data_IF_214021412188
#
_entry.id   IF_214021412188
#
_cell.length_a   1.000
_cell.length_b   1.000
_cell.length_c   1.000
_cell.angle_alpha   90.00
_cell.angle_beta   90.00
_cell.angle_gamma   90.00
#
_symmetry.space_group_name_H-M   'P 1'
#
loop_
_entity.id
_entity.type
_entity.pdbx_description
1 polymer ?
#
# COMPACT_ATOMS: atom_id res chain seq x y z
N UNK A 1 21.46 19.63 -19.77
CA UNK A 1 20.67 18.84 -19.73
C UNK A 1 20.58 17.35 -20.22
N UNK A 2 20.15 16.81 -19.54
CA UNK A 2 20.34 15.31 -19.43
C UNK A 2 19.17 14.75 -19.74
N UNK A 3 18.86 14.29 -21.31
CA UNK A 3 17.93 13.96 -21.82
C UNK A 3 17.47 12.85 -21.56
N UNK A 4 16.35 12.66 -20.73
CA UNK A 4 15.63 11.58 -19.82
C UNK A 4 15.23 10.53 -21.00
N UNK A 5 15.51 9.54 -21.01
CA UNK A 5 15.58 8.32 -22.15
C UNK A 5 13.92 8.19 -21.75
N UNK A 6 13.58 8.90 -22.99
CA UNK A 6 11.84 8.34 -22.88
C UNK A 6 11.32 6.81 -22.80
N UNK A 7 11.01 6.02 -22.27
CA UNK A 7 10.69 4.64 -22.06
C UNK A 7 9.49 4.42 -23.06
N UNK A 8 9.38 3.61 -23.69
CA UNK A 8 8.63 3.28 -24.72
C UNK A 8 7.32 2.77 -23.87
N UNK A 9 6.15 4.00 -24.38
CA UNK A 9 4.36 3.85 -23.31
C UNK A 9 3.98 2.72 -23.58
N UNK A 10 3.66 1.94 -22.76
CA UNK A 10 2.71 0.56 -22.55
C UNK A 10 1.71 1.24 -23.07
N UNK A 11 1.01 0.29 -24.08
CA UNK A 11 -0.32 0.46 -24.44
C UNK A 11 -1.50 -0.38 -24.47
N UNK A 12 -2.22 -0.09 -24.41
CA UNK A 12 -3.52 -0.84 -23.71
C UNK A 12 -4.16 -2.63 -24.55
N UNK A 13 -3.58 -2.18 -25.90
CA UNK A 13 -3.41 -3.07 -26.18
C UNK A 13 -2.09 -4.76 -26.16
N UNK A 14 -1.12 -3.89 -25.73
CA UNK A 14 0.13 -4.92 -25.14
C UNK A 14 -0.49 -5.33 -23.46
N UNK A 15 -1.08 -5.22 -23.10
CA UNK A 15 -1.36 -5.45 -21.50
C UNK A 15 -2.82 -6.47 -21.84
N UNK A 16 -2.92 -7.41 -20.49
CA UNK A 16 -3.88 -7.87 -20.24
C UNK A 16 -4.03 -8.78 -18.59
N UNK A 17 -4.84 -8.26 -18.32
CA UNK A 17 -4.92 -8.91 -16.58
C UNK A 17 -5.26 -10.13 -17.01
N UNK A 18 -4.49 -11.16 -16.05
CA UNK A 18 -4.73 -12.79 -16.23
C UNK A 18 -5.72 -13.55 -15.37
N UNK A 19 -6.52 -12.60 -14.74
CA UNK A 19 -7.68 -13.07 -13.60
C UNK A 19 -7.46 -13.22 -12.70
N UNK A 20 -6.22 -13.48 -12.45
CA UNK A 20 -5.76 -13.76 -10.93
C UNK A 20 -4.43 -12.55 -10.72
N UNK A 21 -4.53 -12.81 -8.85
CA UNK A 21 -3.36 -11.33 -8.47
C UNK A 21 -2.26 -12.04 -7.93
N UNK A 22 -2.65 -13.41 -8.22
CA UNK A 22 -0.99 -14.23 -7.66
C UNK A 22 -0.17 -14.35 -9.17
N UNK A 23 0.78 -13.91 -9.44
CA UNK A 23 1.34 -14.77 -10.89
C UNK A 23 2.38 -16.31 -10.47
N UNK A 24 2.37 -16.86 -9.06
CA UNK A 24 2.94 -17.87 -8.72
C UNK A 24 1.64 -18.40 -7.31
N UNK A 25 1.84 -19.92 -7.20
CA UNK A 25 1.32 -20.49 -6.30
C UNK A 25 1.47 -20.38 -4.80
N UNK A 26 0.60 -19.95 -4.51
CA UNK A 26 0.72 -19.30 -3.04
C UNK A 26 0.56 -20.87 -1.65
N UNK A 27 2.07 -21.09 -1.07
CA UNK A 27 1.62 -21.66 0.29
C UNK A 27 0.73 -21.33 0.77
N UNK A 28 0.21 -21.78 2.20
CA UNK A 28 -0.57 -21.52 3.28
C UNK A 28 0.53 -21.39 4.25
N UNK A 29 0.19 -19.69 4.53
CA UNK A 29 1.07 -19.20 4.99
C UNK A 29 0.73 -19.07 6.50
N UNK A 30 0.85 -19.48 7.90
CA UNK A 30 0.34 -19.08 8.90
C UNK A 30 0.29 -18.03 9.70
N UNK A 31 0.09 -16.38 8.91
CA UNK A 31 0.12 -15.08 8.96
C UNK A 31 -0.79 -15.05 9.99
N UNK A 32 -1.58 -15.64 10.46
CA UNK A 32 -2.18 -15.76 11.96
C UNK A 32 -2.06 -16.15 12.67
N UNK A 33 -1.69 -15.19 14.17
CA UNK A 33 -1.48 -15.89 15.44
C UNK A 33 -2.44 -16.80 15.69
N UNK A 34 -2.18 -18.38 15.82
CA UNK A 34 -2.56 -19.31 16.18
C UNK A 34 -3.88 -19.41 17.37
N UNK A 35 -3.68 -18.43 18.30
CA UNK A 35 -4.75 -17.60 19.45
C UNK A 35 -5.77 -17.28 18.84
N UNK A 36 -6.03 -16.69 17.25
CA UNK A 36 -6.78 -16.30 16.72
C UNK A 36 -7.50 -16.93 15.70
N UNK A 37 -8.42 -17.52 16.67
CA UNK A 37 -9.10 -18.66 15.15
C UNK A 37 -10.50 -17.74 15.13
N UNK A 38 -10.38 -17.57 13.45
CA UNK A 38 -11.16 -17.08 12.18
C UNK A 38 -12.84 -17.90 12.89
N UNK A 39 -13.61 -16.96 13.92
CA UNK A 39 -15.31 -17.51 13.82
C UNK A 39 -15.49 -17.04 12.54
N UNK A 40 -16.84 -17.21 12.17
CA UNK A 40 -17.99 -16.29 11.54
C UNK A 40 -18.54 -15.17 12.65
N UNK A 41 -18.39 -15.70 13.52
CA UNK A 41 -19.31 -14.35 14.58
C UNK A 41 -17.95 -13.43 14.69
N UNK A 42 -16.68 -13.83 15.56
CA UNK A 42 -15.69 -12.84 15.56
C UNK A 42 -15.73 -11.87 14.26
N UNK A 43 -15.39 -12.29 13.10
CA UNK A 43 -15.11 -11.52 11.61
C UNK A 43 -16.50 -10.75 12.14
N UNK A 44 -17.44 -11.04 11.86
CA UNK A 44 -18.72 -10.32 11.38
C UNK A 44 -19.19 -9.04 12.90
N UNK A 45 -18.64 -9.37 13.85
CA UNK A 45 -18.39 -8.26 15.09
C UNK A 45 -17.40 -7.32 14.99
N UNK A 46 -16.48 -7.66 13.53
CA UNK A 46 -15.12 -6.85 14.04
C UNK A 46 -16.00 -6.23 12.45
N UNK A 47 -16.94 -6.88 11.64
CA UNK A 47 -17.15 -5.81 10.48
C UNK A 47 -18.13 -4.78 10.88
N UNK A 48 -18.83 -5.20 12.32
CA UNK A 48 -20.12 -4.15 12.60
C UNK A 48 -19.21 -3.17 13.75
N UNK A 49 -18.36 -3.38 14.22
CA UNK A 49 -17.61 -2.39 14.55
C UNK A 49 -17.31 -1.45 13.43
N UNK A 50 -16.97 -1.62 12.56
CA UNK A 50 -16.23 -0.62 11.27
C UNK A 50 -17.74 0.64 11.48
N UNK A 51 -18.71 -0.40 10.86
CA UNK A 51 -20.02 0.26 10.17
C UNK A 51 -20.34 1.29 10.77
N UNK A 52 -20.42 1.56 12.46
CA UNK A 52 -20.52 2.80 12.75
C UNK A 52 -19.23 3.59 13.39
N UNK A 53 -18.55 3.41 12.59
CA UNK A 53 -17.37 4.45 12.58
C UNK A 53 -17.54 5.34 12.28
N UNK A 54 -17.46 6.43 13.50
CA UNK A 54 -17.84 8.17 12.87
C UNK A 54 -16.20 8.77 12.69
N UNK A 55 -16.01 8.89 11.95
CA UNK A 55 -14.81 9.31 11.69
C UNK A 55 -13.86 10.83 12.23
N UNK A 56 -15.08 11.55 11.28
CA UNK A 56 -15.53 12.45 12.35
C UNK A 56 -15.09 13.63 13.91
N UNK A 57 -16.19 12.31 14.65
CA UNK A 57 -16.09 12.61 15.84
C UNK A 57 -14.85 11.84 16.40
N UNK A 58 -14.40 10.94 15.58
CA UNK A 58 -12.85 10.32 16.19
C UNK A 58 -11.78 11.14 16.36
N UNK A 59 -11.43 12.13 15.02
CA UNK A 59 -10.97 12.69 14.63
C UNK A 59 -10.94 14.54 15.84
N UNK A 60 -12.27 14.58 16.38
CA UNK A 60 -12.58 15.48 17.07
C UNK A 60 -11.65 15.40 18.51
N UNK A 61 -12.34 14.08 18.71
CA UNK A 61 -12.03 12.84 19.98
C UNK A 61 -10.51 13.28 20.63
N UNK A 62 -9.70 12.36 19.42
CA UNK A 62 -8.86 12.14 19.56
C UNK A 62 -7.75 12.91 19.33
N UNK A 63 -8.14 14.34 18.97
CA UNK A 63 -7.27 15.44 18.93
C UNK A 63 -5.93 15.40 18.44
N UNK A 64 -5.38 16.84 17.32
CA UNK A 64 -4.30 16.63 16.86
C UNK A 64 -2.98 15.88 16.71
N UNK A 65 -3.64 14.53 17.05
CA UNK A 65 -1.43 13.96 17.06
C UNK A 65 -1.81 12.94 15.88
N UNK A 66 -0.93 13.28 14.93
CA UNK A 66 -0.62 12.29 13.83
C UNK A 66 -0.49 11.37 14.65
N UNK A 67 -0.47 10.98 15.73
CA UNK A 67 -0.26 9.68 16.46
C UNK A 67 -2.30 9.30 16.87
N UNK A 68 -3.47 9.76 16.10
CA UNK A 68 -4.77 9.13 16.32
C UNK A 68 -4.19 7.55 16.40
N UNK A 69 -4.80 6.48 17.12
CA UNK A 69 -4.96 5.31 16.92
C UNK A 69 -5.79 4.85 16.04
N UNK A 70 -5.26 4.66 14.93
CA UNK A 70 -5.98 3.57 13.70
C UNK A 70 -6.59 2.50 13.94
N UNK A 71 -5.97 1.65 15.09
CA UNK A 71 -6.25 0.60 15.16
C UNK A 71 -8.09 0.47 14.61
N UNK A 72 -8.95 0.95 15.04
CA UNK A 72 -10.30 0.60 15.07
C UNK A 72 -10.90 0.45 13.73
N UNK A 73 -9.87 0.89 12.65
CA UNK A 73 -9.84 1.20 11.51
C UNK A 73 -9.62 -0.11 10.51
N UNK A 74 -7.94 0.16 11.00
CA UNK A 74 -7.28 -1.00 10.47
C UNK A 74 -7.12 -2.43 10.83
N UNK A 75 -7.66 -2.67 12.33
CA UNK A 75 -7.82 -3.90 12.39
C UNK A 75 -9.24 -4.67 12.01
N UNK A 76 -9.81 -4.33 11.38
CA UNK A 76 -10.89 -4.85 10.70
C UNK A 76 -10.61 -5.16 8.72
N UNK A 77 -9.48 -4.30 8.41
CA UNK A 77 -8.82 -4.62 6.76
C UNK A 77 -8.03 -5.73 7.36
N UNK A 78 -7.09 -5.61 8.02
CA UNK A 78 -5.92 -6.77 8.20
C UNK A 78 -6.63 -7.87 8.97
N UNK A 79 -7.62 -8.02 9.30
CA UNK A 79 -8.56 -9.33 9.78
C UNK A 79 -8.89 -9.67 8.14
N UNK A 80 -9.47 -8.81 7.50
CA UNK A 80 -10.44 -9.61 6.10
C UNK A 80 -8.50 -9.91 5.15
N UNK A 81 -7.68 -9.08 5.12
CA UNK A 81 -6.84 -9.51 4.22
C UNK A 81 -6.12 -11.00 5.23
N UNK A 82 -5.90 -11.08 6.14
CA UNK A 82 -5.65 -12.41 7.03
C UNK A 82 -6.27 -13.62 6.79
N UNK A 83 -7.71 -13.11 6.53
CA UNK A 83 -8.55 -14.38 6.21
C UNK A 83 -8.44 -14.86 4.55
N UNK A 84 -8.32 -13.72 3.55
CA UNK A 84 -7.79 -14.26 2.12
C UNK A 84 -6.78 -15.04 2.01
N UNK A 85 -5.95 -14.51 2.67
CA UNK A 85 -4.89 -15.27 2.50
C UNK A 85 -4.45 -16.53 2.62
N UNK A 86 -5.42 -16.90 3.63
CA UNK A 86 -5.82 -18.40 4.30
C UNK A 86 -6.59 -19.14 3.33
N UNK A 87 -7.64 -18.51 2.96
CA UNK A 87 -8.78 -19.08 1.89
C UNK A 87 -7.76 -18.86 0.73
N UNK A 88 -7.01 -18.75 0.19
CA UNK A 88 -6.31 -18.85 -0.83
C UNK A 88 -5.11 -19.83 -1.18
N UNK A 89 -4.33 -19.80 0.03
CA UNK A 89 -3.16 -20.24 0.59
C UNK A 89 -3.53 -21.76 0.86
N UNK A 90 -4.61 -22.20 1.43
CA UNK A 90 -5.34 -23.28 1.82
C UNK A 90 -5.73 -24.40 1.32
N UNK A 91 -6.66 -23.00 0.08
CA UNK A 91 -7.66 -23.77 -0.83
C UNK A 91 -9.13 -24.27 -0.23
N UNK A 92 -9.00 -23.96 1.33
CA UNK A 92 -10.20 -24.00 2.26
C UNK A 92 -11.53 -23.48 1.87
N UNK A 93 -12.68 -24.30 1.63
CA UNK A 93 -13.81 -23.71 1.04
C UNK A 93 -14.29 -23.00 2.77
N UNK A 94 -13.95 -23.16 3.88
CA UNK A 94 -14.33 -22.16 4.71
C UNK A 94 -13.94 -21.19 4.71
N UNK A 95 -12.57 -21.28 4.71
CA UNK A 95 -12.35 -19.52 4.89
C UNK A 95 -12.30 -18.81 3.27
N UNK A 96 -12.37 -19.34 2.63
CA UNK A 96 -13.21 -18.79 1.19
C UNK A 96 -14.54 -18.20 1.44
N UNK A 97 -15.54 -18.89 2.19
CA UNK A 97 -16.92 -18.67 2.42
C UNK A 97 -16.22 -17.55 3.91
N UNK A 98 -16.06 -17.28 4.60
CA UNK A 98 -15.49 -16.14 5.95
C UNK A 98 -14.59 -14.89 5.58
N UNK A 99 -14.10 -15.30 4.11
CA UNK A 99 -13.37 -14.17 3.53
C UNK A 99 -14.63 -13.13 2.54
N UNK A 100 -15.19 -14.26 1.62
CA UNK A 100 -16.68 -13.46 1.10
C UNK A 100 -17.54 -13.26 1.95
N UNK A 101 -17.64 -13.69 2.82
CA UNK A 101 -19.23 -13.18 3.97
C UNK A 101 -18.41 -11.57 4.67
N UNK A 102 -17.07 -11.35 4.76
CA UNK A 102 -16.65 -10.08 5.55
C UNK A 102 -16.26 -9.30 4.48
N UNK A 103 -16.23 -9.25 2.76
CA UNK A 103 -16.21 -8.62 1.76
C UNK A 103 -17.27 -8.27 1.39
N UNK A 104 -18.66 -9.30 1.52
CA UNK A 104 -19.63 -9.00 0.77
C UNK A 104 -20.33 -8.12 2.06
N UNK A 105 -20.26 -8.06 3.57
CA UNK A 105 -21.52 -7.45 4.32
C UNK A 105 -20.26 -6.06 4.68
N UNK A 106 -18.84 -5.86 4.27
CA UNK A 106 -18.71 -4.83 3.90
C UNK A 106 -19.40 -3.97 3.16
N UNK A 107 -19.60 -4.59 2.12
CA UNK A 107 -20.52 -3.57 0.74
C UNK A 107 -21.87 -3.27 1.38
N UNK A 108 -22.88 -4.57 2.07
CA UNK A 108 -24.05 -4.16 2.02
C UNK A 108 -24.22 -3.09 3.25
N UNK A 109 -23.33 -2.86 4.07
CA UNK A 109 -23.31 -2.30 4.71
C UNK A 109 -22.97 -1.04 4.40
N UNK A 110 -22.54 -0.58 3.44
CA UNK A 110 -21.33 0.74 2.58
C UNK A 110 -20.70 1.06 3.86
N UNK A 111 -19.40 0.22 4.39
CA UNK A 111 -18.39 1.01 5.03
C UNK A 111 -17.52 2.03 4.34
N UNK A 112 -17.23 3.24 5.45
CA UNK A 112 -16.71 4.67 4.94
C UNK A 112 -17.67 5.54 3.77
N UNK A 113 -19.04 4.82 4.19
CA UNK A 113 -19.46 5.95 3.74
C UNK A 113 -19.81 7.31 4.28
N UNK A 114 -19.60 7.20 5.58
CA UNK A 114 -19.53 8.85 6.52
C UNK A 114 -18.40 9.24 6.27
N UNK A 115 -16.97 8.63 5.81
CA UNK A 115 -15.75 9.42 5.89
C UNK A 115 -15.92 10.77 4.81
N UNK A 116 -14.73 11.37 4.80
CA UNK A 116 -14.62 12.29 4.16
C UNK A 116 -14.10 11.83 2.86
N UNK A 117 -14.70 12.70 1.67
CA UNK A 117 -14.29 12.44 0.43
C UNK A 117 -13.25 13.49 -0.21
N UNK A 118 -12.80 13.19 -1.15
CA UNK A 118 -11.92 14.36 -2.02
C UNK A 118 -12.38 15.53 -2.04
N UNK A 119 -14.08 15.83 -2.34
CA UNK A 119 -14.36 16.81 -2.95
C UNK A 119 -14.23 17.76 -1.94
N UNK A 120 -14.92 17.07 -0.36
CA UNK A 120 -15.38 17.53 0.88
C UNK A 120 -13.90 18.02 1.17
N UNK A 121 -12.88 17.24 1.40
CA UNK A 121 -11.30 17.64 1.91
C UNK A 121 -11.17 18.78 0.89
N UNK A 122 -11.38 19.23 0.01
CA UNK A 122 -10.98 20.44 -0.46
C UNK A 122 -11.34 21.88 -0.04
N UNK A 123 -12.52 21.84 1.18
CA UNK A 123 -13.06 22.71 1.37
C UNK A 123 -12.44 23.30 2.76
N UNK A 124 -11.25 21.71 3.19
CA UNK A 124 -11.34 21.92 4.79
C UNK A 124 -9.79 22.35 4.57
N UNK A 125 -9.33 22.56 5.79
CA UNK A 125 -8.09 23.32 6.19
C UNK A 125 -6.69 21.96 6.20
N UNK A 126 -5.95 22.56 5.27
CA UNK A 126 -4.35 21.88 5.85
C UNK A 126 -4.46 21.18 7.49
N UNK A 127 -3.93 20.23 7.69
CA UNK A 127 -3.68 20.14 8.62
C UNK A 127 -2.48 20.59 9.64
N UNK A 128 -1.19 20.70 8.59
CA UNK A 128 -0.02 21.93 8.97
C UNK A 128 -0.30 23.42 8.76
N UNK A 129 -1.29 23.88 8.03
CA UNK A 129 -2.00 25.19 7.94
C UNK A 129 -2.97 25.38 8.92
N UNK A 130 -3.12 24.88 9.71
CA UNK A 130 -4.24 25.42 10.71
C UNK A 130 -3.49 25.28 12.35
N UNK A 131 -3.71 26.47 12.76
CA UNK A 131 -3.10 26.94 13.96
C UNK A 131 -3.88 26.62 15.10
N UNK A 132 -4.71 26.12 14.61
CA UNK A 132 -6.03 25.32 15.98
C UNK A 132 -4.88 24.13 16.48
N UNK A 133 -4.65 23.61 17.04
CA UNK A 133 -4.16 22.68 17.66
C UNK A 133 -5.40 21.22 17.95
N UNK A 134 -6.67 21.80 18.35
CA UNK A 134 -7.80 20.34 18.30
C UNK A 134 -8.33 20.59 16.96
N UNK A 135 -7.91 21.01 15.97
CA UNK A 135 -8.67 20.54 14.66
C UNK A 135 -8.73 19.53 14.01
N UNK A 136 -9.56 18.89 13.26
CA UNK A 136 -9.15 17.68 12.87
C UNK A 136 -8.56 17.50 11.63
N UNK A 137 -7.43 16.56 11.54
CA UNK A 137 -6.89 16.45 10.70
C UNK A 137 -7.79 15.90 9.27
N UNK A 138 -8.38 16.38 8.76
CA UNK A 138 -9.15 16.04 7.44
C UNK A 138 -8.34 15.03 6.63
N UNK A 139 -7.12 15.41 6.32
CA UNK A 139 -6.25 15.00 5.28
C UNK A 139 -5.99 13.84 5.63
N UNK A 140 -5.51 13.21 7.00
CA UNK A 140 -5.41 11.89 7.44
C UNK A 140 -6.56 10.55 7.81
N UNK A 141 -7.83 11.27 7.46
CA UNK A 141 -8.77 10.92 7.51
C UNK A 141 -9.25 10.47 5.95
N UNK A 142 -8.48 11.25 5.39
CA UNK A 142 -9.28 10.77 3.87
C UNK A 142 -8.06 10.00 3.65
N UNK A 143 -7.01 9.90 3.94
CA UNK A 143 -5.14 9.00 3.51
C UNK A 143 -6.00 7.55 3.99
N UNK A 144 -6.08 7.58 5.11
CA UNK A 144 -6.66 6.20 5.88
C UNK A 144 -7.65 5.64 5.14
N UNK A 145 -8.82 6.66 5.22
CA UNK A 145 -10.47 5.98 3.96
C UNK A 145 -9.71 5.59 2.80
N UNK A 146 -8.78 6.06 1.76
CA UNK A 146 -8.00 5.22 0.96
C UNK A 146 -7.52 4.56 0.88
N UNK A 147 -6.57 4.08 1.81
CA UNK A 147 -6.13 3.02 1.86
C UNK A 147 -6.52 1.72 2.61
N UNK A 148 -7.32 1.66 3.21
CA UNK A 148 -8.33 0.77 3.52
C UNK A 148 -9.08 0.72 2.70
N UNK A 149 -9.58 1.38 1.69
CA UNK A 149 -10.77 1.19 0.36
C UNK A 149 -9.97 0.50 -0.44
N UNK A 150 -8.64 0.55 -0.41
CA UNK A 150 -7.52 -0.02 -1.33
C UNK A 150 -7.48 -1.14 -1.17
N UNK A 151 -7.14 -1.66 0.15
CA UNK A 151 -7.37 -3.09 0.66
C UNK A 151 -8.16 -3.60 0.76
N UNK A 152 -9.39 -3.08 0.74
CA UNK A 152 -10.70 -3.81 0.38
C UNK A 152 -10.81 -4.30 -1.05
N UNK A 153 -9.92 -3.28 -2.11
CA UNK A 153 -10.41 -3.81 -3.54
C UNK A 153 -9.58 -5.04 -3.61
N UNK A 154 -8.25 -4.58 -3.37
CA UNK A 154 -7.46 -6.05 -3.48
C UNK A 154 -7.79 -7.31 -2.96
N UNK A 155 -8.34 -7.26 -1.82
CA UNK A 155 -9.18 -8.57 -1.10
C UNK A 155 -10.11 -9.27 -2.33
N UNK A 156 -10.95 -7.77 -3.36
CA UNK A 156 -11.92 -8.36 -4.37
C UNK A 156 -11.42 -9.01 -5.17
N UNK A 157 -10.41 -8.46 -5.53
CA UNK A 157 -9.83 -8.93 -6.99
C UNK A 157 -9.41 -10.44 -6.64
N UNK A 158 -8.76 -10.78 -5.65
CA UNK A 158 -8.37 -12.12 -4.95
C UNK A 158 -9.59 -13.15 -5.26
N UNK A 159 -10.43 -13.04 -4.89
CA UNK A 159 -11.88 -13.61 -4.16
C UNK A 159 -12.82 -13.26 -5.52
N UNK A 160 -12.17 -12.43 -6.37
CA UNK A 160 -13.27 -12.55 -7.85
C UNK A 160 -13.84 -13.17 -8.12
N UNK A 161 -13.00 -14.35 -8.46
CA UNK A 161 -13.34 -15.87 -9.10
C UNK A 161 -14.54 -16.96 -8.27
N UNK A 162 -14.78 -16.44 -6.96
CA UNK A 162 -15.07 -17.35 -6.11
C UNK A 162 -16.86 -16.13 -5.62
N UNK A 163 -16.92 -15.05 -6.11
CA UNK A 163 -18.24 -14.51 -5.87
C UNK A 163 -19.38 -15.30 -7.30
N UNK A 164 -20.25 -15.34 -6.75
CA UNK A 164 -21.57 -16.09 -7.59
C UNK A 164 -22.07 -14.38 -8.29
N UNK A 165 -22.96 -14.56 -8.95
CA UNK A 165 -23.56 -13.06 -10.22
C UNK A 165 -23.91 -12.49 -8.77
N UNK A 166 -24.71 -12.50 -7.78
CA UNK A 166 -25.45 -11.76 -7.17
C UNK A 166 -24.69 -11.38 -6.21
N UNK A 167 -23.67 -11.23 -5.43
CA UNK A 167 -22.08 -11.19 -4.71
C UNK A 167 -21.30 -10.02 -5.38
N UNK A 168 -20.86 -10.66 -6.45
CA UNK A 168 -20.24 -9.69 -7.59
C UNK A 168 -21.14 -8.09 -7.54
N UNK A 169 -22.43 -8.38 -8.20
CA UNK A 169 -23.09 -7.11 -7.96
C UNK A 169 -23.24 -6.18 -6.95
N UNK A 170 -23.09 -6.83 -5.29
CA UNK A 170 -22.93 -5.73 -4.37
C UNK A 170 -21.59 -5.43 -4.32
N UNK A 171 -20.30 -6.42 -4.12
CA UNK A 171 -19.45 -5.42 -4.18
C UNK A 171 -18.82 -4.85 -5.43
N UNK A 172 -19.75 -5.12 -6.68
CA UNK A 172 -19.01 -3.59 -7.42
C UNK A 172 -19.94 -2.67 -7.65
N UNK A 173 -21.05 -2.55 -6.92
CA UNK A 173 -21.65 -1.26 -6.58
C UNK A 173 -20.95 -0.60 -5.02
N UNK A 174 -20.36 -1.42 -4.72
CA UNK A 174 -19.53 -0.66 -3.71
C UNK A 174 -18.64 0.21 -4.15
N UNK A 175 -17.26 -0.96 -4.77
CA UNK A 175 -16.41 -0.66 -5.26
C UNK A 175 -16.39 0.38 -6.50
N UNK A 176 -17.34 0.53 -7.04
CA UNK A 176 -17.55 1.91 -7.84
C UNK A 176 -17.61 3.40 -7.38
N UNK A 177 -19.06 3.49 -5.88
CA UNK A 177 -18.97 4.20 -5.22
C UNK A 177 -17.95 4.63 -4.69
N UNK A 178 -17.14 4.09 -3.91
CA UNK A 178 -16.14 4.20 -2.92
C UNK A 178 -14.99 4.77 -4.40
N UNK A 179 -14.94 4.21 -5.40
CA UNK A 179 -13.72 4.50 -6.62
C UNK A 179 -13.62 6.25 -6.76
N UNK A 180 -15.24 6.26 -6.90
CA UNK A 180 -15.66 7.48 -7.45
C UNK A 180 -15.51 8.81 -5.93
N UNK A 181 -15.65 8.48 -4.84
CA UNK A 181 -16.06 9.39 -3.64
C UNK A 181 -13.54 9.30 -3.32
N UNK A 182 -13.28 8.36 -3.63
CA UNK A 182 -11.85 8.56 -2.99
C UNK A 182 -10.53 8.38 -3.88
N UNK A 183 -10.74 7.73 -4.91
CA UNK A 183 -9.73 7.36 -6.40
C UNK A 183 -9.49 8.09 -6.97
N UNK A 184 -11.23 8.43 -7.98
CA UNK A 184 -10.83 9.21 -9.61
C UNK A 184 -10.56 10.45 -9.47
N UNK A 185 -11.29 11.42 -8.65
CA UNK A 185 -10.42 12.65 -8.37
C UNK A 185 -8.81 12.61 -8.63
N UNK A 186 -8.21 11.82 -8.02
CA UNK A 186 -6.80 12.12 -7.62
C UNK A 186 -5.76 11.00 -8.21
N UNK A 187 -6.53 10.51 -8.84
CA UNK A 187 -5.71 9.01 -9.71
C UNK A 187 -4.71 9.44 -10.48
N UNK A 188 -4.27 10.10 -11.05
CA UNK A 188 -3.12 10.63 -11.51
C UNK A 188 -2.25 11.84 -12.00
N UNK A 189 -2.78 12.28 -10.04
CA UNK A 189 -1.98 13.67 -9.19
C UNK A 189 -0.85 13.61 -9.97
N UNK A 190 -0.17 14.86 -10.11
CA UNK A 190 1.72 14.60 -9.91
C UNK A 190 1.63 14.52 -8.32
N UNK A 191 3.07 13.80 -8.53
CA UNK A 191 3.85 13.58 -7.35
C UNK A 191 4.84 15.16 -7.04
N UNK A 192 4.41 15.94 -6.36
CA UNK A 192 5.61 17.16 -6.66
C UNK A 192 6.63 17.00 -5.65
N UNK A 193 6.72 16.47 -4.76
CA UNK A 193 7.41 16.22 -3.48
C UNK A 193 7.85 14.78 -2.97
N UNK A 194 6.75 14.05 -2.78
CA UNK A 194 7.44 12.60 -2.87
C UNK A 194 6.59 11.52 -3.06
N UNK A 195 7.19 9.94 -2.93
CA UNK A 195 6.56 9.11 -3.63
C UNK A 195 5.32 8.51 -2.76
N UNK A 196 3.85 9.36 -2.95
CA UNK A 196 2.70 8.62 -1.86
C UNK A 196 2.01 8.20 -2.90
N UNK A 197 1.52 6.99 -2.65
CA UNK A 197 0.96 6.40 -4.35
C UNK A 197 -0.31 5.97 -3.51
N UNK A 198 -1.09 6.11 -2.66
CA UNK A 198 -1.98 6.28 -2.01
C UNK A 198 -2.79 7.68 -1.96
N UNK A 199 -2.26 8.25 -1.16
CA UNK A 199 -2.33 9.69 -1.70
C UNK A 199 -2.76 10.30 -3.18
N UNK A 200 -1.96 9.42 -4.31
CA UNK A 200 -2.13 10.39 -5.11
C UNK A 200 -3.10 9.01 -5.80
N UNK A 201 -4.06 8.15 -5.53
CA UNK A 201 -4.78 6.82 -5.98
C UNK A 201 -3.90 6.26 -7.10
N UNK A 202 -2.35 6.09 -7.33
CA UNK A 202 -1.85 5.33 -7.94
C UNK A 202 -1.88 3.74 -7.92
N UNK A 203 -1.56 3.46 -6.82
CA UNK A 203 -1.59 1.51 -6.75
C UNK A 203 -2.95 1.51 -6.72
N UNK A 204 -3.59 2.05 -5.90
CA UNK A 204 -5.36 1.49 -5.89
C UNK A 204 -6.09 1.78 -7.14
N UNK A 205 -5.46 2.87 -8.19
CA UNK A 205 -5.94 2.98 -9.69
C UNK A 205 -5.96 1.76 -10.38
N UNK A 206 -4.56 0.61 -10.14
CA UNK A 206 -4.42 -0.07 -10.91
C UNK A 206 -5.00 -1.72 -10.35
N UNK A 207 -5.57 -2.16 -9.14
CA UNK A 207 -6.06 -2.09 -8.85
C UNK A 207 -7.78 -2.31 -9.11
N UNK A 208 -8.49 -1.41 -8.68
CA UNK A 208 -9.67 -0.73 -9.57
C UNK A 208 -9.88 -1.17 -11.00
N UNK A 209 -8.32 -1.40 -11.80
CA UNK A 209 -8.30 -1.08 -13.11
C UNK A 209 -8.49 -3.19 -13.11
N UNK A 210 -7.88 -3.86 -12.35
CA UNK A 210 -7.59 -5.88 -12.44
C UNK A 210 -9.06 -5.98 -12.05
N UNK A 211 -10.16 -5.26 -11.24
CA UNK A 211 -10.99 -5.21 -11.01
C UNK A 211 -11.85 -5.46 -12.00
N UNK A 212 -12.36 -4.25 -12.61
CA UNK A 212 -12.70 -3.91 -14.00
C UNK A 212 -12.29 -4.33 -15.50
N UNK A 213 -11.59 -4.82 -15.39
CA UNK A 213 -10.58 -5.37 -16.56
C UNK A 213 -10.28 -4.12 -17.20
N UNK A 214 -10.14 -3.58 -16.84
CA UNK A 214 -9.83 -1.88 -17.66
C UNK A 214 -8.82 -1.76 -18.46
N UNK A 215 -8.02 -2.34 -19.32
CA UNK A 215 -7.17 -1.97 -20.16
C UNK A 215 -6.59 -0.90 -20.25
N UNK A 216 -7.86 -0.11 -20.80
CA UNK A 216 -7.14 1.78 -20.93
C UNK A 216 -6.34 2.65 -19.46
N UNK A 217 -7.40 1.60 -18.53
CA UNK A 217 -7.27 2.56 -17.36
C UNK A 217 -5.53 1.79 -16.86
N UNK A 218 -5.49 0.83 -16.29
CA UNK A 218 -4.43 -0.03 -16.31
C UNK A 218 -2.75 0.32 -17.32
N UNK A 219 -3.07 0.83 -18.33
CA UNK A 219 -2.03 1.18 -19.63
C UNK A 219 -1.86 2.30 -18.81
N UNK A 220 -2.86 3.40 -18.97
CA UNK A 220 -3.12 5.03 -18.50
C UNK A 220 -1.73 4.99 -16.75
N UNK A 221 -2.05 4.23 -16.06
CA UNK A 221 -1.80 3.65 -14.57
C UNK A 221 -0.37 3.32 -14.41
N UNK A 222 -0.16 2.42 -15.12
CA UNK A 222 1.42 1.95 -15.57
C UNK A 222 2.50 3.40 -16.14
N UNK A 223 1.69 4.00 -17.18
CA UNK A 223 2.72 4.63 -17.48
C UNK A 223 3.00 6.29 -16.63
N UNK A 224 2.11 6.49 -16.21
CA UNK A 224 2.02 7.39 -14.73
C UNK A 224 2.88 7.08 -13.99
N UNK A 225 2.64 5.83 -13.57
CA UNK A 225 3.73 4.88 -12.31
C UNK A 225 5.27 5.46 -12.95
N UNK A 226 5.33 5.14 -13.70
CA UNK A 226 6.93 4.62 -14.39
C UNK A 226 7.48 5.92 -14.37
N UNK A 227 6.82 6.71 -14.67
CA UNK A 227 7.20 8.40 -15.07
C UNK A 227 7.41 8.92 -13.75
N UNK A 228 6.11 8.85 -12.58
CA UNK A 228 6.47 9.03 -11.04
C UNK A 228 8.12 8.46 -10.73
N UNK A 229 8.06 7.22 -10.70
CA UNK A 229 9.31 6.56 -10.26
C UNK A 229 10.05 7.11 -10.99
N UNK A 230 10.27 7.45 -12.34
CA UNK A 230 11.58 7.96 -12.69
C UNK A 230 12.27 9.80 -12.22
N UNK A 231 11.08 9.99 -12.32
CA UNK A 231 10.97 11.40 -11.94
C UNK A 231 11.81 11.62 -10.41
N UNK A 232 11.18 10.46 -9.48
CA UNK A 232 11.46 10.79 -7.79
C UNK A 232 12.48 9.97 -6.90
N UNK A 233 12.83 9.01 -8.00
CA UNK A 233 13.61 8.19 -7.40
C UNK A 233 15.15 8.48 -8.04
N UNK A 234 16.56 9.04 -7.34
CA UNK A 234 17.35 9.11 -8.18
C UNK A 234 18.36 7.73 -8.47
N UNK A 235 19.22 7.93 -9.38
CA UNK A 235 19.59 6.77 -9.72
C UNK A 235 20.25 6.23 -8.53
N UNK A 236 21.43 6.83 -7.64
CA UNK A 236 21.93 6.53 -6.17
C UNK A 236 20.78 6.22 -5.42
N UNK A 237 19.58 5.73 -6.07
CA UNK A 237 18.81 4.80 -5.11
C UNK A 237 17.54 5.83 -4.58
N UNK A 238 18.14 6.68 -3.37
CA UNK A 238 16.90 7.97 -2.90
C UNK A 238 15.94 8.37 -3.35
N UNK A 239 14.98 8.62 -2.27
CA UNK A 239 13.64 9.11 -3.24
C UNK A 239 13.24 10.39 -2.71
N UNK A 240 13.09 11.05 -3.74
CA UNK A 240 13.50 12.48 -3.36
C UNK A 240 12.08 13.06 -2.08
N UNK A 241 12.31 13.76 -1.30
CA UNK A 241 11.68 14.25 -0.20
C UNK A 241 11.50 12.51 0.85
N UNK A 242 11.02 11.83 0.68
CA UNK A 242 10.93 10.38 1.28
C UNK A 242 12.10 10.40 1.89
N UNK A 243 13.54 10.24 1.39
CA UNK A 243 14.60 9.81 2.06
C UNK A 243 15.18 11.03 3.07
N UNK A 244 14.72 12.35 2.76
CA UNK A 244 15.44 13.35 3.49
C UNK A 244 14.37 14.24 4.37
N UNK A 245 13.92 13.02 5.46
CA UNK A 245 12.96 13.57 6.28
C UNK A 245 14.05 13.08 7.75
N UNK A 246 15.15 13.27 8.13
CA UNK A 246 16.20 13.10 9.03
C UNK A 246 15.65 11.48 9.51
N UNK A 247 15.87 11.22 10.62
CA UNK A 247 15.70 9.62 10.90
C UNK A 247 14.47 9.26 10.81
N UNK A 248 13.08 9.91 10.83
CA UNK A 248 12.06 9.85 9.90
C UNK A 248 12.02 9.08 8.39
N UNK A 249 13.20 9.26 7.93
CA UNK A 249 13.40 9.55 6.32
C UNK A 249 13.71 7.86 5.92
N UNK A 250 13.98 7.08 6.98
CA UNK A 250 14.42 5.53 6.95
C UNK A 250 13.39 5.05 6.75
N UNK A 251 11.74 5.36 7.31
CA UNK A 251 10.55 4.87 7.68
C UNK A 251 9.94 5.21 6.07
N UNK A 252 10.08 6.33 5.68
CA UNK A 252 9.72 7.13 4.80
C UNK A 252 9.98 6.83 2.96
N UNK A 253 11.44 6.65 3.42
CA UNK A 253 11.79 5.67 2.19
C UNK A 253 11.63 4.17 2.12
N UNK A 254 11.23 3.22 2.72
CA UNK A 254 11.11 1.90 3.17
C UNK A 254 9.40 2.22 2.43
N UNK A 255 8.67 3.43 2.84
CA UNK A 255 7.57 3.35 2.28
C UNK A 255 7.58 3.30 0.92
N UNK A 256 8.31 4.40 0.65
CA UNK A 256 8.23 4.66 -0.91
C UNK A 256 9.31 3.39 -1.92
N UNK A 257 9.66 2.83 -1.46
CA UNK A 257 10.01 1.70 -2.02
C UNK A 257 9.24 0.15 -2.06
N UNK A 258 8.67 -0.21 -1.19
CA UNK A 258 7.50 -0.92 -0.37
C UNK A 258 6.27 -0.40 -1.88
N UNK A 259 5.67 0.78 -1.93
CA UNK A 259 4.82 1.22 -2.81
C UNK A 259 5.12 1.08 -4.14
N UNK A 260 6.37 1.33 -4.62
CA UNK A 260 6.69 1.15 -5.53
C UNK A 260 6.98 -0.04 -6.49
N UNK A 261 7.52 -0.89 -5.43
CA UNK A 261 7.47 -2.60 -5.63
C UNK A 261 6.12 -3.19 -5.85
N UNK A 262 4.85 -2.73 -5.10
CA UNK A 262 3.33 -2.98 -5.30
C UNK A 262 2.95 -2.75 -6.71
N UNK A 263 3.42 -1.41 -7.10
CA UNK A 263 3.17 -0.86 -8.31
C UNK A 263 3.30 -1.81 -9.60
N UNK A 264 4.86 -2.03 -9.58
CA UNK A 264 5.77 -3.08 -10.56
C UNK A 264 5.14 -4.48 -10.70
N UNK A 265 4.87 -4.87 -9.15
CA UNK A 265 3.74 -6.39 -9.04
C UNK A 265 2.67 -6.37 -9.99
N UNK A 266 1.90 -5.42 -9.71
CA UNK A 266 0.54 -5.24 -10.54
C UNK A 266 0.68 -4.88 -11.59
N UNK A 267 1.93 -3.84 -12.35
CA UNK A 267 2.09 -3.80 -13.64
C UNK A 267 2.44 -5.08 -14.57
N UNK A 268 3.35 -5.87 -13.76
CA UNK A 268 3.75 -7.38 -14.23
C UNK A 268 2.66 -7.83 -14.37
N UNK A 269 1.57 -8.18 -13.46
CA UNK A 269 0.46 -8.85 -13.70
C UNK A 269 -0.46 -8.54 -14.55
N UNK A 270 -0.22 -7.33 -15.31
CA UNK A 270 -0.74 -7.35 -16.41
C UNK A 270 -0.43 -7.26 -17.67
N UNK A 271 1.06 -8.16 -17.66
CA UNK A 271 2.48 -8.23 -18.04
C UNK A 271 2.87 -7.38 -18.67
N UNK A 272 2.85 -6.23 -18.32
CA UNK A 272 3.76 -4.71 -18.59
C UNK A 272 5.03 -5.07 -18.44
N UNK A 273 5.85 -4.79 -19.26
CA UNK A 273 7.58 -4.76 -19.42
C UNK A 273 7.90 -3.51 -18.29
N UNK A 274 8.88 -3.57 -17.51
CA UNK A 274 9.70 -2.96 -16.86
C UNK A 274 10.78 -2.26 -17.30
N UNK A 275 10.61 -0.61 -17.32
CA UNK A 275 11.90 -0.11 -18.23
C UNK A 275 13.16 0.04 -17.31
N UNK A 276 14.46 -0.80 -17.96
CA UNK A 276 15.52 -1.08 -17.66
C UNK A 276 16.09 0.33 -16.34
N UNK A 277 16.15 1.52 -16.55
CA UNK A 277 16.06 2.58 -15.69
C UNK A 277 15.37 2.51 -14.49
N UNK A 278 13.95 1.95 -14.54
CA UNK A 278 13.15 1.71 -13.50
C UNK A 278 13.56 0.98 -12.61
N UNK A 279 14.27 -0.28 -13.13
CA UNK A 279 14.23 -1.06 -12.51
C UNK A 279 15.69 -1.57 -11.90
N UNK A 280 16.96 -0.64 -12.18
CA UNK A 280 17.61 -0.07 -11.78
C UNK A 280 17.88 1.07 -10.72
N UNK A 281 17.07 2.55 -10.88
CA UNK A 281 16.24 3.04 -9.42
C UNK A 281 15.52 2.05 -8.09
N UNK A 282 15.13 1.54 -8.69
CA UNK A 282 14.39 0.58 -7.82
C UNK A 282 15.37 -0.85 -7.10
N UNK A 283 16.36 -0.99 -7.71
CA UNK A 283 17.28 -2.12 -7.51
C UNK A 283 18.05 -1.33 -6.06
N UNK A 284 18.59 -0.24 -6.59
CA UNK A 284 19.67 0.73 -5.78
C UNK A 284 18.68 1.68 -4.45
N UNK A 285 17.56 1.73 -4.86
CA UNK A 285 16.39 1.94 -3.91
C UNK A 285 16.42 0.80 -2.44
N UNK A 286 16.17 -0.29 -2.76
CA UNK A 286 16.37 -1.23 -2.06
C UNK A 286 17.67 -1.47 -0.80
N UNK A 287 18.72 -1.73 -1.69
CA UNK A 287 20.16 -0.94 -1.06
C UNK A 287 20.13 -0.13 -0.13
N UNK A 288 19.34 1.11 -0.47
CA UNK A 288 19.33 2.35 0.54
C UNK A 288 18.33 1.97 1.74
N UNK A 289 17.71 1.18 1.50
CA UNK A 289 16.65 0.46 2.53
C UNK A 289 17.96 -0.67 3.51
N UNK A 290 18.66 -1.31 2.78
CA UNK A 290 19.31 -2.08 3.59
C UNK A 290 20.86 -0.80 4.21
N UNK A 291 21.10 -0.17 3.70
CA UNK A 291 22.15 1.37 4.46
C UNK A 291 21.73 2.00 5.37
N UNK A 292 19.82 2.20 5.14
CA UNK A 292 19.28 3.17 6.17
C UNK A 292 19.45 1.83 7.48
N UNK A 293 18.71 1.00 7.64
CA UNK A 293 19.11 -0.38 8.28
C UNK A 293 20.52 -0.53 9.36
N UNK A 294 21.40 -0.68 8.27
CA UNK A 294 22.77 -1.09 8.94
C UNK A 294 23.49 0.20 9.12
N UNK A 295 23.67 1.13 8.64
CA UNK A 295 24.22 2.34 9.08
C UNK A 295 23.29 3.78 8.47
N UNK A 296 22.63 3.63 9.60
CA UNK A 296 21.76 5.29 9.34
C UNK A 296 22.42 6.43 9.19
N UNK A 297 23.40 6.38 10.19
CA UNK A 297 24.70 7.59 10.24
C UNK A 297 24.88 8.27 8.49
N UNK A 298 25.56 6.92 7.89
CA UNK A 298 25.44 7.42 6.41
C UNK A 298 24.43 7.62 5.78
N UNK A 299 23.56 6.69 5.71
CA UNK A 299 22.37 6.93 5.21
C UNK A 299 21.85 8.47 5.46
N UNK A 300 22.01 9.08 6.53
CA UNK A 300 21.42 10.62 6.81
C UNK A 300 22.61 11.47 6.19
N UNK A 301 23.88 11.44 5.68
CA UNK A 301 24.97 11.95 5.00
C UNK A 301 24.42 12.34 3.90
N UNK A 302 23.17 11.95 3.22
CA UNK A 302 23.07 12.24 1.83
C UNK A 302 22.19 13.03 1.38
N UNK A 303 22.71 14.62 0.87
CA UNK A 303 21.93 15.41 1.11
C UNK A 303 20.97 15.48 -0.02
N UNK A 304 19.66 15.92 0.31
CA UNK A 304 18.44 16.38 -1.13
C UNK A 304 19.21 17.44 -2.00
N UNK A 305 19.16 16.85 -3.25
CA UNK A 305 19.73 17.60 -4.01
C UNK A 305 18.87 19.24 -4.42
N UNK A 306 17.63 19.21 -4.27
CA UNK A 306 16.74 19.88 -4.22
C UNK A 306 16.19 21.08 -3.19
N UNK A 307 17.82 21.13 -1.97
CA UNK A 307 17.85 21.60 -0.60
C UNK A 307 16.54 21.26 0.29
N UNK A 308 15.32 20.87 0.02
CA UNK A 308 14.80 20.51 1.11
C UNK A 308 15.09 19.57 2.19
N UNK A 309 15.31 20.36 3.08
CA UNK A 309 15.72 18.81 4.34
C UNK A 309 14.24 19.24 5.12
N UNK A 310 13.50 18.20 5.32
CA UNK A 310 12.46 18.33 6.15
C UNK A 310 12.87 17.40 7.66
N UNK A 311 13.44 18.05 8.54
CA UNK A 311 14.18 17.74 9.63
C UNK A 311 13.34 18.03 10.72
N UNK A 312 12.72 16.62 10.95
CA UNK A 312 11.35 16.67 11.81
C UNK A 312 11.83 15.76 13.30
N UNK A 313 12.61 14.47 13.35
CA UNK A 313 13.16 13.91 14.56
C UNK A 313 13.98 13.76 14.49
N UNK A 314 15.26 14.17 15.37
CA UNK A 314 16.68 14.08 15.68
C UNK A 314 16.57 13.22 16.42
N UNK A 315 16.04 12.44 17.28
CA UNK A 315 15.85 11.94 18.38
C UNK A 315 15.97 10.10 18.13
N UNK A 316 17.46 9.65 18.11
CA UNK A 316 17.23 7.97 17.78
C UNK A 316 15.94 7.05 18.58
N UNK A 317 15.64 7.39 19.64
CA UNK A 317 14.67 6.74 20.06
C UNK A 317 13.21 6.90 19.79
N UNK A 318 13.17 7.97 19.00
CA UNK A 318 11.96 7.96 18.31
C UNK A 318 11.83 7.64 16.64
N UNK A 319 12.91 7.18 16.09
CA UNK A 319 13.01 6.52 14.77
C UNK A 319 12.41 4.85 14.85
N UNK A 320 11.57 4.86 14.38
CA UNK A 320 10.33 3.79 14.40
C UNK A 320 10.60 2.74 13.90
N UNK A 321 10.13 1.23 15.22
CA UNK A 321 10.60 0.22 14.39
C UNK A 321 9.90 -0.42 12.83
N UNK A 322 9.32 0.44 12.73
CA UNK A 322 8.39 0.06 11.44
C UNK A 322 9.57 -0.25 10.21
N UNK A 323 10.44 0.48 9.79
CA UNK A 323 11.37 0.45 9.00
C UNK A 323 11.65 -1.04 8.55
N UNK A 324 11.85 -1.98 9.92
CA UNK A 324 13.04 -3.37 9.70
C UNK A 324 11.28 -4.44 9.21
N UNK A 325 9.63 -3.88 9.72
CA UNK A 325 9.06 -5.15 9.07
C UNK A 325 8.83 -4.77 7.83
N UNK A 326 9.08 -3.62 7.29
CA UNK A 326 8.63 -3.34 5.91
C UNK A 326 9.82 -3.85 4.88
N UNK A 327 11.37 -3.75 5.35
CA UNK A 327 12.33 -4.34 4.93
C UNK A 327 12.14 -6.13 4.64
N UNK A 328 11.19 -6.54 5.42
CA UNK A 328 11.01 -8.56 4.62
C UNK A 328 10.26 -8.41 3.46
N UNK A 329 9.34 -7.40 3.74
CA UNK A 329 8.03 -7.50 2.52
C UNK A 329 8.97 -6.65 1.30
N UNK A 330 9.98 -5.55 1.62
CA UNK A 330 10.42 -5.56 0.64
C UNK A 330 11.35 -6.57 -0.13
N UNK A 331 12.62 -7.04 0.34
CA UNK A 331 13.20 -8.05 -0.31
C UNK A 331 12.77 -8.92 -1.09
N UNK A 332 11.91 -9.63 0.18
CA UNK A 332 11.11 -11.10 -1.06
C UNK A 332 10.20 -10.72 -1.81
N UNK A 333 9.88 -9.61 -2.01
CA UNK A 333 8.93 -8.43 -3.03
C UNK A 333 9.76 -8.37 -4.39
N UNK A 334 11.16 -7.48 -3.64
CA UNK A 334 12.05 -7.33 -4.88
C UNK A 334 13.04 -8.76 -5.72
N UNK A 335 12.48 -9.95 -4.96
CA UNK A 335 13.25 -11.05 -5.30
C UNK A 335 11.59 -11.30 -6.93
N UNK A 336 10.72 -11.52 -6.10
CA UNK A 336 9.84 -12.08 -7.18
C UNK A 336 9.42 -11.13 -8.21
N UNK A 337 10.05 -9.97 -7.91
CA UNK A 337 9.68 -8.58 -9.41
C UNK A 337 10.69 -8.83 -10.69
N UNK A 338 11.81 -8.74 -9.52
CA UNK A 338 13.11 -9.01 -10.78
C UNK A 338 14.02 -10.02 -10.81
N UNK A 339 13.04 -11.46 -10.25
CA UNK A 339 13.95 -12.63 -10.12
C UNK A 339 15.84 -12.45 -8.81
N UNK A 340 16.00 -10.96 -8.74
CA UNK A 340 17.27 -10.70 -8.31
C UNK A 340 17.58 -10.83 -6.30
N UNK A 341 17.88 -12.23 -6.14
CA UNK A 341 18.09 -12.23 -4.58
C UNK A 341 19.31 -11.22 -4.16
N UNK A 342 19.25 -10.34 -3.52
CA UNK A 342 19.97 -9.35 -2.62
C UNK A 342 20.86 -10.31 -1.24
N UNK A 343 22.30 -10.14 -1.63
CA UNK A 343 22.99 -10.32 -0.38
C UNK A 343 22.80 -9.22 0.49
N UNK A 344 22.92 -9.75 2.03
CA UNK A 344 22.23 -9.04 2.77
C UNK A 344 23.70 -9.10 3.97
N UNK A 345 23.79 -7.98 4.90
CA UNK A 345 24.86 -7.81 5.80
C UNK A 345 24.15 -8.49 6.98
N UNK A 346 25.30 -9.12 7.74
CA UNK A 346 24.63 -10.06 8.78
C UNK A 346 24.15 -9.25 9.84
N UNK A 347 24.37 -7.78 10.12
CA UNK A 347 23.99 -6.73 10.49
C UNK A 347 21.96 -6.93 10.66
N UNK A 348 21.76 -6.62 8.99
CA UNK A 348 20.82 -6.50 8.73
C UNK A 348 19.84 -7.78 8.93
N UNK A 349 20.37 -8.76 8.77
CA UNK A 349 19.48 -10.27 8.75
C UNK A 349 19.46 -10.42 10.37
N UNK A 350 20.46 -9.99 11.07
CA UNK A 350 20.12 -10.25 12.28
C UNK A 350 18.87 -9.03 12.90
N UNK A 351 18.92 -8.32 12.59
CA UNK A 351 17.61 -6.91 12.64
C UNK A 351 16.54 -7.49 12.41
N UNK A 352 16.60 -7.33 11.27
CA UNK A 352 15.34 -8.69 10.62
C UNK A 352 15.08 -9.25 11.72
N UNK A 353 15.28 -10.30 11.77
CA UNK A 353 15.12 -11.41 13.05
C UNK A 353 14.49 -10.94 14.37
N UNK A 354 14.98 -9.90 14.50
CA UNK A 354 14.61 -9.41 15.90
C UNK A 354 12.84 -8.50 15.32
N UNK A 355 12.47 -8.50 14.66
CA UNK A 355 11.28 -7.75 14.12
C UNK A 355 10.31 -8.10 12.92
N UNK A 356 10.65 -9.72 13.26
CA UNK A 356 9.20 -10.31 12.31
C UNK A 356 8.14 -9.98 12.42
N UNK A 357 7.67 -9.36 11.86
CA UNK A 357 6.70 -9.26 11.49
C UNK A 357 5.49 -10.63 11.10
N UNK A 358 4.09 -10.18 11.29
CA UNK A 358 3.04 -11.20 10.74
C UNK A 358 3.42 -11.25 9.38
N UNK A 359 3.94 -10.65 8.16
CA UNK A 359 4.37 -10.85 7.18
C UNK A 359 3.57 -10.78 6.30
N UNK A 360 2.67 -9.82 6.88
CA UNK A 360 1.48 -9.13 5.92
C UNK A 360 2.12 -7.89 5.18
N UNK A 361 1.84 -7.65 3.98
CA UNK A 361 2.23 -6.14 3.00
C UNK A 361 1.02 -5.65 3.52
N UNK A 362 0.53 -4.70 3.41
CA UNK A 362 -0.66 -3.55 3.61
C UNK A 362 -0.94 -3.38 2.51
N UNK A 363 0.28 -2.68 1.54
CA UNK A 363 0.19 -2.41 0.28
C UNK A 363 -0.10 -3.22 -1.11
N UNK A 364 0.38 -4.88 -0.87
CA UNK A 364 -0.11 -5.58 -1.42
C UNK A 364 -1.16 -6.46 -1.38
N UNK A 365 -1.23 -6.33 -0.25
CA UNK A 365 -2.11 -7.22 0.33
C UNK A 365 -2.45 -8.47 1.03
N UNK A 366 -1.24 -9.09 0.57
CA UNK A 366 -0.56 -10.17 1.44
C UNK A 366 0.34 -10.67 1.35
N UNK A 367 0.94 -11.57 2.31
CA UNK A 367 2.40 -11.92 2.37
C UNK A 367 3.34 -12.28 1.35
N UNK A 368 4.49 -11.64 1.09
CA UNK A 368 5.22 -11.81 0.00
C UNK A 368 6.08 -13.48 0.02
N UNK A 369 6.15 -13.74 1.75
CA UNK A 369 7.34 -14.65 1.65
C UNK A 369 6.14 -16.06 1.92
N UNK A 370 5.01 -16.04 1.77
CA UNK A 370 3.50 -17.45 1.30
C UNK A 370 3.88 -17.54 -0.22
N UNK A 371 4.82 -16.95 -1.40
CA UNK A 371 4.60 -17.40 -2.70
C UNK A 371 5.61 -18.35 -2.80
N UNK A 372 5.18 -19.65 -3.04
CA UNK A 372 6.29 -20.88 -3.83
C UNK A 372 7.02 -19.99 -4.60
N UNK A 373 8.25 -20.49 -4.64
CA UNK A 373 9.71 -19.87 -5.43
C UNK A 373 9.84 -21.54 -6.29
#
# INVERSE_FOLDING_TARGET
>A
MLSGNAFAKIKSKDITFPGKYYTKEIKACSAIPKDKSFSNKSTLDTVRSVVGFDWAKHHTETSNSIYVDHSPITTPIKVMIAATNQAIGNKNQNNIDIAKSLLIQMAKVNTLHNSIGYKELKEKPKCWENNDPDAPCWYHEFEFAGQWFGNYMINAVMLKSELNKEEFKIVDKYIKKMYKKFLKPIQFRKNEKGFYAMANGGLATLIYASWTDNKKLAAKGINHTFKEIDKLFYDDGYINDNSFRGLRGQWYHSYGVDIALGYIYIAELWGAKVPKNIQEKIFNSVKVVNLAITNPKKFLERKNPNGLARNRITDPKKATPHTHQMAIAIDTLMEIVTGVKLEHDPIYLRKRKMHTPDGIDDLIGFNPNCIIR
#
